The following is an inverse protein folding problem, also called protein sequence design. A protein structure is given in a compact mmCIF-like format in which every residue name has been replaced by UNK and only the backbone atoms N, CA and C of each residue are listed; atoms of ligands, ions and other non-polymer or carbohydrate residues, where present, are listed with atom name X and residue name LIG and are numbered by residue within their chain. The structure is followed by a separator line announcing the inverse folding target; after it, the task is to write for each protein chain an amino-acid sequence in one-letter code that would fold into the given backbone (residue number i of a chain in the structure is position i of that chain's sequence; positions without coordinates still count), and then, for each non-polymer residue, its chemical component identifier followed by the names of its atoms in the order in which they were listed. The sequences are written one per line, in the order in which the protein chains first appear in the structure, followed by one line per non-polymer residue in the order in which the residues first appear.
data_IF_852124405904
#
_entry.id   IF_852124405904
#
_cell.length_a   1.000
_cell.length_b   1.000
_cell.length_c   1.000
_cell.angle_alpha   90.00
_cell.angle_beta   90.00
_cell.angle_gamma   90.00
#
_symmetry.space_group_name_H-M   'P 1'
#
loop_
_entity.id
_entity.type
_entity.pdbx_description
1 polymer ?
#
# COMPACT_ATOMS: atom_id res chain seq x y z
N UNK A 1 13.23 8.16 -6.36
CA UNK A 1 12.50 7.02 -5.36
C UNK A 1 11.72 8.08 -4.97
N UNK A 2 10.19 7.79 -4.84
CA UNK A 2 9.08 8.42 -3.85
C UNK A 2 9.76 7.89 -2.63
N UNK A 3 9.61 9.25 -1.70
CA UNK A 3 9.86 9.07 -0.11
C UNK A 3 8.64 8.47 0.15
N UNK A 4 7.05 8.98 -0.15
CA UNK A 4 6.16 8.38 -0.01
C UNK A 4 5.96 7.02 -0.22
N UNK A 5 6.23 6.33 -1.09
CA UNK A 5 6.12 5.10 -1.69
C UNK A 5 6.85 4.05 -0.70
N UNK A 6 7.87 4.43 -0.53
CA UNK A 6 8.48 3.61 0.71
C UNK A 6 7.53 4.20 2.02
N UNK A 7 7.35 4.84 2.22
CA UNK A 7 6.62 4.83 3.86
C UNK A 7 5.50 4.04 3.66
N UNK A 8 4.24 4.38 2.34
CA UNK A 8 3.08 3.30 2.42
C UNK A 8 3.59 2.29 2.70
N UNK A 9 4.48 1.35 1.79
CA UNK A 9 5.52 0.11 2.35
C UNK A 9 5.65 -0.44 3.44
N UNK A 10 6.48 0.90 4.16
CA UNK A 10 6.85 0.66 5.18
C UNK A 10 5.25 0.33 6.40
N UNK A 11 4.58 1.67 6.60
CA UNK A 11 2.85 1.12 7.48
C UNK A 11 3.04 0.32 6.45
N UNK A 12 2.75 -0.14 5.73
CA UNK A 12 1.93 -1.35 4.99
C UNK A 12 2.46 -2.88 5.88
N UNK A 13 3.62 -2.81 5.72
CA UNK A 13 4.51 -3.95 6.47
C UNK A 13 4.48 -3.72 8.16
N UNK A 14 4.44 -3.17 8.47
CA UNK A 14 4.25 -2.42 9.55
C UNK A 14 2.95 -2.78 10.63
N UNK A 15 1.62 -2.56 9.65
CA UNK A 15 0.08 -2.77 10.38
C UNK A 15 -0.20 -4.16 9.78
N UNK A 16 0.22 -4.37 8.68
CA UNK A 16 -0.52 -5.60 8.64
C UNK A 16 0.52 -6.78 8.84
N UNK A 17 0.19 -8.30 9.71
CA UNK A 17 0.95 -9.30 9.61
C UNK A 17 1.02 -10.03 8.13
N UNK A 18 1.80 -10.78 7.40
CA UNK A 18 1.63 -11.33 6.34
C UNK A 18 0.45 -12.16 5.95
N UNK A 19 -0.06 -13.04 6.61
CA UNK A 19 -1.46 -13.94 6.91
C UNK A 19 -2.44 -13.17 6.34
N UNK A 20 -2.01 -11.68 7.05
CA UNK A 20 -3.79 -10.41 7.00
C UNK A 20 -4.00 -9.80 5.55
N UNK A 21 -2.56 -9.62 4.84
CA UNK A 21 -1.92 -9.10 3.40
C UNK A 21 -3.27 -9.91 2.26
N UNK A 22 -4.31 -9.75 2.37
CA UNK A 22 -5.24 -9.93 1.10
C UNK A 22 -5.39 -8.76 0.62
N UNK A 23 -6.09 -8.94 -0.83
CA UNK A 23 -6.68 -7.98 -1.58
C UNK A 23 -7.69 -6.85 -0.54
N UNK A 24 -8.93 -7.38 0.14
CA UNK A 24 -9.43 -6.91 1.15
C UNK A 24 -8.96 -5.80 1.69
N UNK A 25 -7.69 -6.12 2.61
CA UNK A 25 -7.12 -5.01 3.17
C UNK A 25 -6.24 -4.36 2.81
N UNK A 26 -5.78 -4.75 1.48
CA UNK A 26 -5.05 -3.71 0.40
C UNK A 26 -5.91 -2.39 0.24
N UNK A 27 -7.42 -2.69 0.04
CA UNK A 27 -8.39 -1.66 -0.36
C UNK A 27 -8.49 -0.81 1.22
N UNK A 28 -8.60 -1.30 2.12
CA UNK A 28 -9.11 -0.69 3.21
C UNK A 28 -7.72 0.41 3.93
N UNK A 29 -6.58 -0.38 3.46
CA UNK A 29 -5.66 0.31 3.67
C UNK A 29 -5.23 1.81 2.94
N UNK A 30 -5.49 1.52 1.66
CA UNK A 30 -5.96 2.51 0.53
C UNK A 30 -6.08 3.42 1.27
N UNK A 31 -7.74 3.36 1.52
CA UNK A 31 -8.43 4.41 2.94
C UNK A 31 -8.42 4.83 3.67
N UNK A 32 -7.51 4.76 4.30
CA UNK A 32 -6.87 4.96 5.45
C UNK A 32 -5.37 5.82 5.00
N UNK A 33 -4.65 5.28 4.28
CA UNK A 33 -3.35 5.81 3.48
C UNK A 33 -4.48 7.37 2.68
N UNK A 34 -5.16 7.53 2.04
CA UNK A 34 -6.15 8.64 1.86
C UNK A 34 -6.87 9.34 2.94
N UNK A 35 -7.23 8.82 3.67
CA UNK A 35 -8.09 9.79 4.93
C UNK A 35 -6.40 10.12 5.92
N UNK A 36 -5.34 9.40 6.39
CA UNK A 36 -4.53 9.95 6.95
C UNK A 36 -3.65 10.74 6.00
N UNK A 37 -3.67 11.21 4.45
CA UNK A 37 -3.54 12.37 4.00
C UNK A 37 -1.39 11.63 2.75
N UNK A 38 -1.65 10.20 3.10
CA UNK A 38 -0.24 9.64 2.53
C UNK A 38 -0.32 8.94 1.08
N UNK A 39 -0.12 10.16 0.80
CA UNK A 39 -1.27 10.24 -1.07
C UNK A 39 0.45 9.91 -1.77
N UNK A 40 -0.02 8.58 -2.57
CA UNK A 40 1.27 8.85 -3.77
C UNK A 40 0.92 9.82 -5.23
N UNK A 41 -0.38 10.17 -5.17
CA UNK A 41 -0.48 10.90 -6.21
C UNK A 41 -1.61 12.23 -5.84
N UNK A 42 -1.72 13.00 -6.76
CA UNK A 42 -2.86 13.96 -6.32
C UNK A 42 -4.20 13.04 -7.15
N UNK A 43 -4.38 12.47 -8.23
CA UNK A 43 -5.07 12.03 -8.67
C UNK A 43 -5.70 10.24 -7.73
N UNK A 44 -6.51 10.37 -7.60
CA UNK A 44 -7.34 9.40 -6.22
C UNK A 44 -7.01 8.14 -7.10
N UNK A 45 -7.43 7.84 -8.58
CA UNK A 45 -7.49 6.82 -9.30
C UNK A 45 -5.67 6.27 -9.48
N UNK A 46 -4.75 7.41 -9.45
CA UNK A 46 -3.19 6.93 -9.73
C UNK A 46 -3.13 6.67 -8.15
N UNK A 47 -3.15 7.44 -7.18
CA UNK A 47 -2.82 7.01 -5.97
C UNK A 47 -3.21 4.96 -5.72
N UNK A 48 -4.94 4.95 -5.89
CA UNK A 48 -4.84 3.48 -5.89
C UNK A 48 -4.54 2.45 -6.93
N UNK A 49 -4.18 2.86 -8.29
CA UNK A 49 -3.10 1.97 -8.79
C UNK A 49 -1.66 1.86 -8.56
N UNK A 50 -1.01 3.15 -7.74
CA UNK A 50 0.31 2.93 -6.91
C UNK A 50 0.10 1.70 -6.31
N UNK A 51 -0.40 2.30 -5.53
CA UNK A 51 -0.61 2.08 -3.78
C UNK A 51 -1.04 0.12 -4.01
N UNK A 52 -1.73 -0.07 -4.90
CA UNK A 52 -2.17 -1.69 -5.44
C UNK A 52 -0.84 -2.43 -6.01
N UNK A 53 -0.15 -1.77 -6.78
CA UNK A 53 1.25 -2.27 -7.29
C UNK A 53 2.07 -2.54 -6.20
N UNK A 54 2.07 -1.40 -5.58
CA UNK A 54 3.18 -1.61 -4.40
C UNK A 54 2.82 -2.84 -3.42
N UNK A 55 1.68 -3.06 -3.26
CA UNK A 55 1.01 -4.50 -1.80
C UNK A 55 1.14 -5.44 -2.94
N UNK A 56 0.66 -5.30 -4.19
CA UNK A 56 1.12 -6.33 -5.00
C UNK A 56 2.41 -6.96 -5.18
N UNK A 57 3.50 -6.59 -4.98
CA UNK A 57 4.76 -6.36 -5.11
C UNK A 57 5.66 -6.72 -3.90
N UNK A 58 5.05 -6.64 -2.45
CA UNK A 58 5.56 -7.08 -0.94
C UNK A 58 4.46 -8.57 -0.92
N UNK A 59 3.33 -8.87 -1.54
CA UNK A 59 3.16 -10.29 -1.72
C UNK A 59 3.83 -11.52 -2.18
N UNK A 60 4.25 -11.19 -3.75
CA UNK A 60 4.98 -11.69 -4.84
C UNK A 60 6.70 -11.86 -3.91
N UNK A 61 7.12 -10.93 -3.36
CA UNK A 61 8.40 -11.20 -2.63
C UNK A 61 8.78 -12.30 -1.49
N UNK A 62 6.89 -12.45 -0.76
CA UNK A 62 6.93 -13.25 0.18
C UNK A 62 6.89 -15.02 -0.04
N UNK A 63 6.92 -14.99 -1.60
CA UNK A 63 7.34 -16.68 -2.12
C UNK A 63 8.28 -17.13 -2.61
N UNK A 64 9.48 -16.65 -1.94
CA UNK A 64 10.59 -16.71 -2.86
C UNK A 64 11.94 -17.30 -1.64
#
# INVERSE_FOLDING_TARGET
MNRTAHEVQTRWLESRQPEDRTGNEAEKFSDECWKNGLRLDKSLSVHYQLLMETIRWTLIQRQK
#
